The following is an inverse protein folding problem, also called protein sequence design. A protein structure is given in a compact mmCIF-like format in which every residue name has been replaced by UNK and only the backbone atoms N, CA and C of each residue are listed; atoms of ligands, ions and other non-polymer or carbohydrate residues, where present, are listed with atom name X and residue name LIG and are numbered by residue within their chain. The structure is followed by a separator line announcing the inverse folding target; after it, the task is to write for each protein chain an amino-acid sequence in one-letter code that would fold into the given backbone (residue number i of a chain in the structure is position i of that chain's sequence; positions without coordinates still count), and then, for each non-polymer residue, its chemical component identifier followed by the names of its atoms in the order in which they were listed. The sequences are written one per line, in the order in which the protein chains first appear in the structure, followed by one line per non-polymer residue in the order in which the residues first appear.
data_IF_743757133233
#
_entry.id   IF_743757133233
#
_cell.length_a   1.000
_cell.length_b   1.000
_cell.length_c   1.000
_cell.angle_alpha   90.00
_cell.angle_beta   90.00
_cell.angle_gamma   90.00
#
_symmetry.space_group_name_H-M   'P 1'
#
loop_
_entity.id
_entity.type
_entity.pdbx_description
1 polymer ?
#
# COMPACT_ATOMS: atom_id res chain seq x y z
N UNK A 1 9.27 -6.54 -21.00
CA UNK A 1 9.89 -7.28 -19.67
C UNK A 1 10.74 -6.55 -18.79
N UNK A 2 11.83 -5.75 -19.44
CA UNK A 2 12.36 -4.46 -18.49
C UNK A 2 11.88 -3.48 -17.84
N UNK A 3 10.48 -2.96 -18.00
CA UNK A 3 10.08 -2.07 -17.51
C UNK A 3 9.14 -2.85 -16.16
N UNK A 4 8.76 -4.33 -16.35
CA UNK A 4 8.20 -4.74 -15.42
C UNK A 4 9.15 -4.86 -14.27
N UNK A 5 10.60 -5.47 -14.30
CA UNK A 5 10.73 -5.76 -13.44
C UNK A 5 11.28 -4.29 -12.41
N UNK A 6 11.49 -3.29 -13.05
CA UNK A 6 11.40 -1.77 -12.60
C UNK A 6 10.38 -1.66 -11.95
N UNK A 7 9.63 -1.40 -12.27
CA UNK A 7 7.87 -1.02 -11.32
C UNK A 7 7.77 -2.35 -10.08
N UNK A 8 8.43 -3.18 -10.20
CA UNK A 8 8.27 -4.19 -9.06
C UNK A 8 9.72 -3.90 -7.91
N UNK A 9 10.65 -3.53 -8.77
CA UNK A 9 11.76 -3.22 -7.62
C UNK A 9 11.58 -2.04 -6.93
N UNK A 10 11.03 -1.08 -7.69
CA UNK A 10 10.66 -0.11 -6.73
C UNK A 10 9.47 -0.08 -5.84
N UNK A 11 8.50 -0.77 -6.14
CA UNK A 11 7.75 -1.11 -5.11
C UNK A 11 8.60 -1.60 -3.93
N UNK A 12 9.08 -2.77 -4.39
CA UNK A 12 10.08 -2.98 -3.72
C UNK A 12 10.99 -2.18 -2.23
N UNK A 13 11.58 -1.60 -3.15
CA UNK A 13 12.81 -0.67 -2.74
C UNK A 13 12.12 0.09 -1.80
N UNK A 14 11.05 0.70 -2.03
CA UNK A 14 10.01 1.59 -0.70
C UNK A 14 9.56 0.28 -0.02
N UNK A 15 8.88 -0.74 0.00
CA UNK A 15 8.87 -1.26 0.92
C UNK A 15 10.30 -1.82 2.11
N UNK A 16 11.28 -1.82 1.27
CA UNK A 16 12.53 -2.26 2.38
C UNK A 16 13.33 -0.88 2.54
N UNK A 17 13.04 -0.23 2.11
CA UNK A 17 13.86 1.05 2.64
C UNK A 17 12.83 1.50 4.03
N UNK A 18 11.27 1.57 4.09
CA UNK A 18 10.78 2.17 5.41
C UNK A 18 10.63 0.70 6.66
N UNK A 19 11.08 -0.64 5.72
CA UNK A 19 11.93 -1.45 6.95
C UNK A 19 12.81 -1.80 7.40
N UNK A 20 13.82 -0.83 6.68
CA UNK A 20 15.30 -0.97 6.97
C UNK A 20 14.98 0.29 7.74
N UNK A 21 14.62 1.88 8.02
CA UNK A 21 14.37 2.80 9.01
C UNK A 21 13.63 2.43 10.10
N UNK A 22 12.54 1.37 10.01
CA UNK A 22 11.94 0.70 11.00
C UNK A 22 13.04 0.12 12.07
N UNK A 23 13.64 -0.71 11.29
CA UNK A 23 14.69 -1.43 12.75
C UNK A 23 15.69 -0.54 12.88
N UNK A 24 16.10 0.15 12.01
CA UNK A 24 17.81 0.75 12.28
C UNK A 24 17.41 2.38 13.35
N UNK A 25 16.70 2.84 12.87
CA UNK A 25 16.04 4.17 13.21
C UNK A 25 16.77 5.19 14.56
N UNK A 26 16.84 4.04 15.40
CA UNK A 26 17.00 4.47 17.05
C UNK A 26 18.77 4.74 17.52
N UNK A 27 19.44 3.96 16.58
CA UNK A 27 21.10 3.64 17.14
C UNK A 27 21.92 3.82 16.08
N UNK A 28 21.38 4.29 14.86
CA UNK A 28 22.40 4.22 13.63
C UNK A 28 22.12 6.10 12.63
N UNK A 29 20.37 6.27 12.73
CA UNK A 29 20.36 7.43 12.04
C UNK A 29 19.79 8.62 13.13
N UNK A 30 20.69 9.66 13.03
CA UNK A 30 19.79 10.78 13.62
C UNK A 30 18.50 11.33 13.04
N UNK A 31 17.19 12.10 13.94
CA UNK A 31 16.09 12.08 13.64
C UNK A 31 16.35 12.58 12.48
N UNK A 32 16.94 13.32 11.95
CA UNK A 32 16.96 14.60 10.95
C UNK A 32 17.46 13.48 9.37
N UNK A 33 17.88 12.20 10.21
CA UNK A 33 18.55 11.37 9.10
C UNK A 33 17.50 10.38 8.86
N UNK A 34 16.53 10.20 9.49
CA UNK A 34 15.71 8.80 9.63
C UNK A 34 13.59 9.89 8.69
N UNK A 35 13.87 10.92 8.73
CA UNK A 35 12.86 11.96 8.12
C UNK A 35 13.78 12.25 6.70
N UNK A 36 14.81 12.86 6.48
CA UNK A 36 15.64 12.58 5.20
C UNK A 36 15.27 11.29 4.22
N UNK A 37 15.67 10.63 4.52
CA UNK A 37 16.00 9.28 4.36
C UNK A 37 14.14 8.72 3.71
N UNK A 38 13.16 8.89 4.57
CA UNK A 38 12.01 8.43 4.55
C UNK A 38 11.59 9.66 3.24
N UNK A 39 11.44 10.91 3.33
CA UNK A 39 10.93 12.21 2.44
C UNK A 39 11.63 11.68 1.09
N UNK A 40 13.15 11.56 1.05
CA UNK A 40 13.94 11.28 -0.34
C UNK A 40 13.19 10.19 -1.37
N UNK A 41 12.26 8.88 -0.45
CA UNK A 41 11.60 7.83 -0.68
C UNK A 41 10.73 8.25 -1.33
N UNK A 42 10.04 8.83 -1.05
CA UNK A 42 8.30 9.42 -1.46
C UNK A 42 8.71 10.21 -2.96
N UNK A 43 9.91 11.21 -2.67
CA UNK A 43 10.22 12.04 -3.48
C UNK A 43 10.49 11.11 -5.00
N UNK A 44 11.20 9.96 -4.65
CA UNK A 44 11.74 8.42 -5.72
C UNK A 44 10.45 8.14 -6.40
N UNK A 45 9.64 7.78 -5.25
CA UNK A 45 8.23 7.27 -6.27
C UNK A 45 7.66 8.19 -6.63
N UNK A 46 7.44 9.57 -5.85
CA UNK A 46 6.25 10.40 -7.46
C UNK A 46 7.27 10.68 -8.43
N UNK A 47 8.62 10.61 -8.50
CA UNK A 47 8.86 11.13 -9.74
C UNK A 47 8.96 9.77 -10.74
N UNK A 48 8.98 8.50 -10.13
CA UNK A 48 8.81 7.28 -10.69
C UNK A 48 7.13 7.52 -11.48
N UNK A 49 6.21 7.86 -10.86
CA UNK A 49 5.27 8.06 -11.20
C UNK A 49 4.78 9.21 -12.28
N UNK A 50 5.96 10.20 -12.34
CA UNK A 50 5.55 11.19 -13.53
C UNK A 50 6.54 10.54 -14.80
N UNK A 51 7.36 9.67 -14.23
CA UNK A 51 8.08 8.72 -15.81
C UNK A 51 7.06 7.96 -16.06
N UNK A 52 6.43 7.02 -15.46
CA UNK A 52 5.62 5.77 -15.85
C UNK A 52 4.33 6.74 -16.64
N UNK A 53 3.91 7.98 -15.95
CA UNK A 53 2.93 8.78 -16.53
C UNK A 53 2.85 9.26 -18.19
N UNK A 54 4.54 9.95 -18.24
CA UNK A 54 4.41 10.05 -19.73
C UNK A 54 4.53 8.80 -20.74
N UNK A 55 4.94 7.29 -20.14
CA UNK A 55 4.88 6.03 -21.05
C UNK A 55 3.69 5.67 -21.28
N UNK A 56 2.49 5.55 -19.90
CA UNK A 56 1.23 5.24 -20.66
C UNK A 56 0.55 6.72 -21.36
N UNK A 57 0.71 7.69 -21.45
CA UNK A 57 0.55 8.61 -22.55
C UNK A 57 0.59 8.18 -23.67
N UNK A 58 1.88 7.87 -24.34
CA UNK A 58 2.71 7.76 -25.11
C UNK A 58 1.90 6.69 -25.99
N UNK A 59 2.01 5.19 -25.01
CA UNK A 59 1.39 4.41 -25.61
C UNK A 59 -0.35 3.75 -25.23
N UNK A 60 -1.20 5.28 -25.18
CA UNK A 60 -2.30 5.23 -25.90
C UNK A 60 -3.14 4.12 -24.56
N UNK A 61 -2.07 4.05 -22.99
CA UNK A 61 -2.92 2.90 -22.24
C UNK A 61 -3.43 1.82 -22.40
N UNK A 62 -2.99 1.37 -23.45
CA UNK A 62 -2.89 -0.31 -23.69
C UNK A 62 -2.41 -1.46 -23.19
N UNK A 63 -1.19 -0.65 -22.60
CA UNK A 63 -0.25 -1.95 -21.85
C UNK A 63 -0.45 -1.83 -20.29
N UNK A 64 -0.85 -3.29 -19.80
CA UNK A 64 -1.40 -3.56 -18.48
C UNK A 64 0.13 -4.03 -18.52
N UNK A 65 0.48 -3.85 -17.10
CA UNK A 65 1.77 -4.50 -16.26
C UNK A 65 1.09 -5.59 -15.25
N UNK A 66 1.50 -6.61 -15.26
CA UNK A 66 1.21 -7.40 -14.36
C UNK A 66 2.65 -8.49 -13.86
N UNK A 67 2.39 -8.43 -12.36
CA UNK A 67 3.06 -9.50 -11.73
C UNK A 67 2.64 -10.50 -11.27
N UNK A 68 3.44 -11.63 -11.85
CA UNK A 68 2.94 -12.52 -10.60
C UNK A 68 4.08 -13.24 -10.02
N UNK A 69 3.70 -12.94 -8.19
CA UNK A 69 4.65 -13.66 -7.38
C UNK A 69 4.02 -15.11 -7.34
N UNK A 70 4.73 -16.25 -7.61
CA UNK A 70 4.49 -17.82 -7.35
C UNK A 70 4.77 -17.97 -5.45
N UNK A 71 3.99 -18.25 -5.38
CA UNK A 71 4.40 -18.67 -3.83
C UNK A 71 4.33 -20.34 -3.98
N UNK A 72 5.02 -20.75 -3.71
CA UNK A 72 5.08 -22.65 -3.62
C UNK A 72 4.10 -23.50 -3.13
N UNK A 73 3.36 -24.51 -3.54
CA UNK A 73 1.82 -25.09 -3.31
C UNK A 73 2.08 -25.36 -1.65
N UNK A 74 0.96 -24.96 -0.67
CA UNK A 74 1.13 -24.97 0.28
C UNK A 74 -0.29 -25.42 0.49
N UNK A 75 -0.22 -26.70 1.26
CA UNK A 75 -1.64 -27.55 1.66
C UNK A 75 -2.50 -27.61 -0.09
N UNK A 76 -1.83 -27.75 -1.22
CA UNK A 76 -3.02 -27.60 -2.58
C UNK A 76 -3.46 -26.48 -2.92
N UNK A 77 -3.29 -25.18 -2.39
CA UNK A 77 -4.21 -23.99 -2.70
C UNK A 77 -2.31 -22.96 -3.35
N UNK A 78 -2.63 -22.96 -4.64
CA UNK A 78 -1.43 -21.88 -5.31
C UNK A 78 -2.18 -20.57 -4.59
N UNK A 79 -1.69 -20.40 -3.91
CA UNK A 79 -1.45 -18.70 -3.23
C UNK A 79 -0.73 -17.91 -4.26
N UNK A 80 -1.31 -17.48 -5.20
CA UNK A 80 -0.50 -16.24 -6.08
C UNK A 80 -0.91 -14.89 -6.06
N UNK A 81 0.11 -13.99 -5.41
CA UNK A 81 0.07 -12.86 -4.94
C UNK A 81 0.14 -12.02 -6.75
N UNK A 82 -1.39 -11.33 -7.15
CA UNK A 82 -0.92 -10.64 -8.75
C UNK A 82 -1.18 -9.49 -8.15
N UNK A 83 -0.17 -8.78 -9.21
CA UNK A 83 -0.08 -6.95 -8.75
C UNK A 83 -0.44 -6.76 -10.35
N UNK A 84 -1.12 -5.53 -10.61
CA UNK A 84 -1.34 -5.17 -11.87
C UNK A 84 -1.70 -3.52 -12.14
N UNK A 85 -0.94 -3.25 -12.66
CA UNK A 85 -0.78 -1.64 -13.37
C UNK A 85 -1.58 -1.70 -14.15
N UNK A 86 -2.71 -1.27 -14.37
CA UNK A 86 -3.65 -0.63 -15.38
C UNK A 86 -3.63 1.09 -15.43
N UNK A 87 -3.66 1.42 -16.47
CA UNK A 87 -3.88 3.11 -16.76
C UNK A 87 -4.74 3.90 -15.36
N UNK A 88 -5.75 2.80 -15.15
CA UNK A 88 -6.77 3.73 -14.08
C UNK A 88 -6.18 3.27 -12.52
N UNK A 89 -5.22 2.11 -12.32
CA UNK A 89 -4.76 1.37 -11.04
C UNK A 89 -3.67 2.91 -10.55
N UNK A 90 -2.66 2.95 -11.78
CA UNK A 90 -1.41 4.12 -12.13
C UNK A 90 -2.02 5.16 -11.49
N UNK A 91 -3.22 5.74 -12.32
CA UNK A 91 -3.73 7.08 -11.77
C UNK A 91 -4.17 7.36 -10.57
N UNK A 92 -4.53 6.02 -9.43
CA UNK A 92 -4.51 6.14 -8.11
C UNK A 92 -3.55 6.41 -7.19
N UNK A 93 -2.48 5.23 -7.84
CA UNK A 93 -0.79 5.30 -7.48
C UNK A 93 -0.74 6.75 -7.39
N UNK A 94 -0.37 7.70 -8.62
CA UNK A 94 0.09 8.97 -9.03
C UNK A 94 -0.53 9.78 -8.12
N UNK A 95 -2.13 9.87 -7.55
CA UNK A 95 -2.95 10.48 -6.67
C UNK A 95 -2.02 10.12 -5.09
N UNK A 96 -2.28 8.90 -4.66
CA UNK A 96 -1.66 8.99 -3.52
C UNK A 96 -0.07 8.83 -3.46
N UNK A 97 0.46 9.46 -4.12
CA UNK A 97 2.24 9.86 -4.09
C UNK A 97 2.07 11.03 -3.75
N UNK A 98 1.02 11.74 -4.83
CA UNK A 98 0.72 13.36 -4.32
C UNK A 98 0.81 13.97 -2.89
N UNK A 99 -0.65 13.03 -2.48
CA UNK A 99 -0.80 13.28 -1.31
C UNK A 99 0.31 13.04 -0.22
N UNK A 100 1.04 11.72 -0.77
CA UNK A 100 1.67 10.90 0.42
C UNK A 100 3.02 12.30 0.41
N UNK A 101 3.76 12.61 -0.85
CA UNK A 101 4.46 14.12 -0.77
C UNK A 101 4.17 15.01 0.13
N UNK A 102 3.13 15.72 -0.34
CA UNK A 102 2.00 16.45 0.53
C UNK A 102 2.27 16.68 1.80
N UNK A 103 1.97 15.69 2.46
CA UNK A 103 1.69 15.30 3.92
C UNK A 103 3.68 15.08 4.43
N UNK A 104 4.28 14.41 4.12
CA UNK A 104 5.29 14.32 4.67
C UNK A 104 6.33 15.49 4.44
N UNK A 105 5.81 16.86 3.44
CA UNK A 105 6.47 17.99 3.71
C UNK A 105 5.99 18.33 4.91
N UNK A 106 4.54 18.71 4.58
CA UNK A 106 3.74 19.24 6.38
C UNK A 106 3.81 19.12 7.35
N UNK A 107 4.37 17.86 7.46
CA UNK A 107 4.72 16.76 8.85
C UNK A 107 6.68 17.57 9.35
N UNK A 108 7.28 17.42 8.26
CA UNK A 108 8.69 18.43 8.67
C UNK A 108 8.33 19.63 9.65
N UNK A 109 7.41 20.22 9.20
CA UNK A 109 7.32 21.55 9.72
C UNK A 109 6.38 21.43 11.38
N UNK A 110 5.34 20.11 11.23
CA UNK A 110 4.26 20.00 12.58
C UNK A 110 4.83 19.82 13.40
N UNK A 111 6.05 18.33 13.27
CA UNK A 111 6.47 17.79 14.31
C UNK A 111 8.08 17.76 14.70
N UNK A 112 8.79 19.44 14.20
CA UNK A 112 9.90 19.84 14.40
C UNK A 112 10.26 19.52 16.05
N UNK A 113 9.28 20.08 17.07
CA UNK A 113 9.49 19.94 18.36
C UNK A 113 9.24 18.52 18.81
N UNK A 114 8.64 17.33 18.28
CA UNK A 114 8.41 16.28 18.92
C UNK A 114 9.07 14.99 18.84
N UNK A 115 9.01 14.48 19.90
CA UNK A 115 10.87 13.46 19.82
C UNK A 115 10.36 12.50 19.45
N UNK A 116 8.67 12.18 18.95
CA UNK A 116 7.99 11.35 18.40
C UNK A 116 8.00 11.08 17.02
N UNK A 117 8.19 12.46 16.77
CA UNK A 117 7.92 12.70 14.82
C UNK A 117 8.41 11.81 13.79
N UNK A 118 9.62 10.79 14.29
CA UNK A 118 10.23 10.06 13.70
C UNK A 118 9.07 8.26 12.76
N UNK A 119 8.11 8.36 14.43
CA UNK A 119 7.50 7.25 14.52
C UNK A 119 5.89 7.20 13.49
N UNK A 120 5.83 9.35 13.77
CA UNK A 120 4.38 9.60 12.97
C UNK A 120 5.26 9.52 11.36
N UNK A 121 6.12 9.56 10.80
CA UNK A 121 6.49 10.18 10.05
C UNK A 121 6.44 8.07 9.10
N UNK A 122 7.27 7.47 9.60
CA UNK A 122 7.10 6.22 9.22
C UNK A 122 5.78 5.28 9.18
N UNK A 123 4.75 6.03 10.22
CA UNK A 123 3.40 5.18 10.10
C UNK A 123 2.86 5.74 8.92
N UNK A 124 2.82 7.23 8.69
CA UNK A 124 2.39 7.76 6.92
C UNK A 124 3.01 7.00 6.03
N UNK A 125 4.18 6.75 6.14
CA UNK A 125 4.93 6.02 4.95
C UNK A 125 4.35 4.82 4.63
N UNK A 126 3.83 3.43 6.08
CA UNK A 126 3.48 2.42 5.89
C UNK A 126 2.11 2.71 4.97
N UNK A 127 1.15 3.88 5.63
CA UNK A 127 0.02 3.77 5.26
C UNK A 127 0.19 4.28 3.64
N UNK A 128 0.76 4.87 3.49
CA UNK A 128 1.10 5.07 1.41
C UNK A 128 1.44 3.53 0.72
N UNK A 129 2.37 3.26 2.01
CA UNK A 129 2.67 2.01 0.69
C UNK A 129 1.55 0.94 0.75
N UNK A 130 0.64 1.01 2.03
CA UNK A 130 -0.33 -0.15 2.26
C UNK A 130 -1.50 0.10 0.91
N UNK A 131 -1.80 1.72 1.04
CA UNK A 131 -2.89 2.31 -0.51
C UNK A 131 -2.52 1.62 -1.48
N UNK A 132 -0.91 1.95 -1.86
CA UNK A 132 -0.48 1.38 -3.05
C UNK A 132 -0.17 0.33 -3.48
N UNK A 133 -0.65 -0.60 -2.41
CA UNK A 133 -0.29 -2.12 -2.81
C UNK A 133 -1.60 -2.54 -2.93
N UNK A 134 -3.03 -2.18 -2.48
CA UNK A 134 -4.29 -2.25 -2.16
C UNK A 134 -4.46 -2.16 -3.56
N UNK A 135 -4.45 -0.64 -4.13
CA UNK A 135 -4.22 -0.18 -5.65
C UNK A 135 -4.45 -0.86 -6.77
N UNK A 136 -2.79 -1.72 -6.40
CA UNK A 136 -2.13 -2.60 -7.47
C UNK A 136 -2.62 -4.12 -7.70
N UNK A 137 -3.30 -4.42 -6.56
CA UNK A 137 -3.89 -5.74 -6.51
C UNK A 137 -4.75 -6.56 -7.08
N UNK A 138 -4.33 -7.24 -8.11
CA UNK A 138 -5.61 -8.17 -9.20
C UNK A 138 -6.08 -9.62 -8.36
N UNK A 139 -5.57 -9.73 -7.33
CA UNK A 139 -5.92 -10.94 -6.31
C UNK A 139 -6.90 -10.74 -5.11
N UNK A 140 -7.99 -12.03 -4.88
CA UNK A 140 -8.70 -11.70 -3.87
C UNK A 140 -7.62 -11.36 -2.55
N UNK A 141 -6.25 -12.25 -2.42
CA UNK A 141 -5.19 -12.31 -1.54
C UNK A 141 -4.39 -10.98 -1.11
N UNK A 142 -4.33 -10.31 -2.52
CA UNK A 142 -3.75 -8.91 -2.60
C UNK A 142 -4.32 -8.10 -1.97
N UNK A 143 -5.89 -7.84 -2.14
CA UNK A 143 -6.58 -6.72 -2.03
C UNK A 143 -7.27 -7.28 -0.48
N UNK A 144 -6.94 -8.16 0.14
CA UNK A 144 -7.26 -8.84 1.74
C UNK A 144 -5.98 -7.83 2.31
N UNK A 145 -4.64 -8.72 1.75
CA UNK A 145 -3.60 -7.78 2.89
C UNK A 145 -3.77 -6.39 2.72
N UNK A 146 -3.74 -5.81 1.76
CA UNK A 146 -3.75 -4.37 1.47
C UNK A 146 -4.67 -3.71 2.18
N UNK A 147 -6.05 -4.27 2.54
CA UNK A 147 -6.98 -3.60 3.34
C UNK A 147 -6.95 -3.93 4.55
N UNK A 148 -5.90 -5.37 5.27
CA UNK A 148 -5.65 -5.05 6.42
C UNK A 148 -4.52 -4.24 6.93
N UNK A 149 -3.55 -4.27 6.22
CA UNK A 149 -2.50 -3.03 6.26
C UNK A 149 -3.19 -1.49 6.48
N UNK A 150 -4.26 -1.33 5.54
CA UNK A 150 -4.68 -0.40 5.41
C UNK A 150 -4.81 0.44 7.35
N UNK A 151 -6.02 -1.00 7.42
CA UNK A 151 -6.95 -0.95 8.79
C UNK A 151 -6.04 -0.83 10.03
N UNK A 152 -5.28 -1.35 9.75
CA UNK A 152 -3.63 -1.49 11.00
C UNK A 152 -3.03 -0.43 11.05
N UNK A 153 -2.21 0.28 10.03
CA UNK A 153 -1.81 1.61 9.85
C UNK A 153 -2.73 2.98 10.22
N UNK A 154 -3.60 3.05 10.11
CA UNK A 154 -4.76 3.62 10.53
C UNK A 154 -5.14 3.82 11.92
N UNK A 155 -5.47 2.87 12.49
CA UNK A 155 -5.67 2.72 13.92
C UNK A 155 -4.42 3.17 14.81
N UNK A 156 -3.16 3.36 14.30
CA UNK A 156 -1.98 3.14 14.73
C UNK A 156 -1.76 4.51 15.24
N UNK A 157 -2.13 5.23 13.50
CA UNK A 157 -2.03 6.44 13.46
C UNK A 157 -2.75 7.16 14.31
N UNK A 158 -3.84 7.23 14.59
CA UNK A 158 -5.39 7.80 15.33
C UNK A 158 -4.28 7.37 16.92
N UNK A 159 -4.10 6.24 17.38
CA UNK A 159 -3.38 6.52 18.64
C UNK A 159 -2.13 6.82 18.88
N UNK A 160 -1.67 7.74 17.90
CA UNK A 160 -0.13 7.95 18.26
C UNK A 160 -0.46 8.85 19.02
N UNK A 161 -1.36 9.50 19.48
CA UNK A 161 -1.05 10.55 21.10
C UNK A 161 -1.59 9.51 22.44
N UNK A 162 -1.15 8.50 22.75
CA UNK A 162 -1.31 7.51 23.79
C UNK A 162 -1.23 7.83 24.81
N UNK A 163 -1.52 8.97 25.22
CA UNK A 163 -0.97 9.30 26.95
C UNK A 163 -3.01 10.09 26.67
N UNK A 164 -3.53 10.49 25.79
CA UNK A 164 -5.37 10.90 25.59
C UNK A 164 -5.68 9.79 25.68
N UNK A 165 -6.79 9.48 26.85
CA UNK A 165 -7.51 8.48 26.80
C UNK A 165 -8.81 8.82 25.82
N UNK A 166 -9.12 9.84 25.67
CA UNK A 166 -10.07 10.24 24.07
C UNK A 166 -9.77 9.59 23.29
N UNK A 167 -8.10 9.66 22.54
CA UNK A 167 -7.60 9.09 21.37
C UNK A 167 -7.91 7.63 21.50
N UNK A 168 -7.61 6.77 22.71
CA UNK A 168 -7.59 5.52 22.59
C UNK A 168 -9.33 5.26 22.43
N UNK A 169 -9.94 5.90 23.22
CA UNK A 169 -11.51 5.64 22.79
C UNK A 169 -12.19 5.41 21.25
N UNK A 170 -11.67 6.22 20.59
CA UNK A 170 -11.69 6.62 18.70
C UNK A 170 -10.56 5.30 18.41
N UNK A 171 -9.60 5.36 18.67
CA UNK A 171 -8.59 4.03 17.83
C UNK A 171 -9.54 2.48 17.95
N UNK A 172 -9.63 2.84 18.91
CA UNK A 172 -10.58 1.29 19.70
C UNK A 172 -11.82 1.57 18.77
N UNK A 173 -12.54 2.09 18.81
CA UNK A 173 -13.90 2.42 17.44
C UNK A 173 -13.33 2.42 16.33
N UNK A 174 -12.68 2.89 15.60
CA UNK A 174 -12.45 2.73 14.44
C UNK A 174 -11.69 1.17 13.84
N UNK A 175 -11.09 0.78 14.66
CA UNK A 175 -10.46 -0.45 14.48
C UNK A 175 -11.86 -1.46 15.26
N UNK A 176 -12.43 -1.81 15.68
CA UNK A 176 -13.93 -2.53 15.81
C UNK A 176 -14.48 -2.23 14.75
N UNK A 177 -15.29 -1.16 13.91
CA UNK A 177 -15.70 -0.88 12.87
C UNK A 177 -15.07 -1.36 11.80
N UNK A 178 -13.51 -1.34 11.31
CA UNK A 178 -13.04 -2.13 10.30
C UNK A 178 -12.93 -3.57 10.60
N UNK A 179 -13.11 -4.21 11.60
CA UNK A 179 -13.03 -5.51 11.71
C UNK A 179 -14.46 -5.98 10.96
N UNK A 180 -15.19 -5.39 11.88
CA UNK A 180 -16.61 -5.44 11.53
C UNK A 180 -16.63 -6.04 9.69
N UNK A 181 -16.43 -4.76 9.52
CA UNK A 181 -16.39 -4.52 7.74
C UNK A 181 -15.53 -5.60 6.87
N UNK A 182 -13.96 -6.38 7.45
CA UNK A 182 -13.70 -7.38 6.94
C UNK A 182 -14.37 -8.36 6.94
N UNK A 183 -15.03 -8.72 8.16
CA UNK A 183 -15.93 -9.96 8.32
C UNK A 183 -16.79 -9.86 7.00
N UNK A 184 -17.65 -9.27 6.31
CA UNK A 184 -18.31 -8.84 5.63
C UNK A 184 -17.43 -8.87 3.73
N UNK A 185 -16.67 -8.16 3.74
CA UNK A 185 -15.59 -8.13 2.48
C UNK A 185 -14.92 -9.39 2.41
N UNK A 186 -14.39 -10.38 3.70
CA UNK A 186 -14.54 -11.82 3.76
C UNK A 186 -15.57 -13.15 3.28
N UNK A 187 -16.58 -12.36 3.75
CA UNK A 187 -18.04 -13.36 3.18
C UNK A 187 -17.99 -13.08 1.92
N UNK A 188 -18.30 -11.69 1.14
CA UNK A 188 -18.23 -11.57 -0.13
C UNK A 188 -17.33 -12.03 -1.20
N UNK A 189 -16.14 -11.95 -0.90
CA UNK A 189 -15.13 -12.97 -1.66
C UNK A 189 -15.05 -14.63 -1.50
N UNK A 190 -15.66 -15.13 -0.15
CA UNK A 190 -15.55 -16.25 -0.56
C UNK A 190 -16.71 -17.03 -1.16
N UNK A 191 -17.79 -15.84 -1.11
CA UNK A 191 -19.35 -16.61 -2.32
C UNK A 191 -18.54 -16.19 -3.58
N UNK A 192 -18.18 -15.42 -3.83
CA UNK A 192 -17.38 -15.07 -5.34
C UNK A 192 -16.83 -16.28 -5.69
N UNK A 193 -15.71 -16.47 -4.41
CA UNK A 193 -14.66 -18.05 -4.72
C UNK A 193 -15.39 -19.10 -5.24
N UNK A 194 -16.29 -19.05 -4.46
CA UNK A 194 -16.92 -20.44 -4.35
C UNK A 194 -17.93 -20.84 -5.72
N UNK A 195 -18.88 -19.83 -6.50
CA UNK A 195 -19.16 -19.78 -7.47
C UNK A 195 -18.34 -19.81 -8.77
N UNK A 196 -17.38 -18.99 -9.13
CA UNK A 196 -16.53 -18.43 -10.09
C UNK A 196 -15.17 -19.60 -9.75
N UNK A 197 -14.95 -20.44 -8.68
CA UNK A 197 -13.90 -21.00 -8.58
C UNK A 197 -12.23 -20.40 -8.87
N UNK A 198 -12.21 -19.06 -9.14
CA UNK A 198 -11.04 -17.83 -9.20
C UNK A 198 -10.68 -16.94 -8.29
N UNK A 199 -9.69 -16.61 -7.98
CA UNK A 199 -9.27 -15.79 -6.96
C UNK A 199 -8.55 -14.29 -7.74
N UNK A 200 -8.39 -14.56 -9.45
CA UNK A 200 -8.05 -13.47 -10.43
C UNK A 200 -9.24 -12.63 -10.82
N UNK A 201 -8.85 -11.42 -10.65
CA UNK A 201 -9.92 -9.78 -10.76
C UNK A 201 -10.88 -10.11 -12.42
N UNK A 202 -9.64 -10.01 -13.21
CA UNK A 202 -9.33 -10.59 -14.64
C UNK A 202 -10.38 -11.62 -15.04
N UNK A 203 -9.60 -12.77 -14.80
CA UNK A 203 -10.81 -13.99 -14.69
C UNK A 203 -12.33 -13.79 -14.62
N UNK A 204 -12.07 -13.46 -13.36
CA UNK A 204 -13.65 -13.51 -12.88
C UNK A 204 -14.64 -12.41 -13.67
N UNK A 205 -13.58 -11.19 -13.96
CA UNK A 205 -14.73 -10.28 -15.14
C UNK A 205 -15.19 -10.83 -16.40
N UNK A 206 -14.35 -11.48 -16.90
CA UNK A 206 -14.50 -12.18 -18.22
C UNK A 206 -15.48 -13.74 -17.83
N UNK A 207 -15.96 -14.26 -17.02
CA UNK A 207 -16.32 -15.81 -16.65
C UNK A 207 -17.77 -14.83 -16.44
N UNK A 208 -17.80 -13.41 -15.73
CA UNK A 208 -19.20 -12.89 -15.67
C UNK A 208 -19.79 -11.67 -16.71
N UNK A 209 -18.93 -11.62 -17.76
CA UNK A 209 -19.69 -11.00 -19.24
C UNK A 209 -19.74 -11.88 -19.93
N UNK A 210 -19.61 -13.25 -19.73
CA UNK A 210 -19.57 -14.86 -20.29
C UNK A 210 -21.42 -15.35 -20.09
N UNK A 211 -21.41 -15.10 -18.95
CA UNK A 211 -22.81 -15.39 -18.56
C UNK A 211 -24.00 -14.57 -18.43
#
# INVERSE_FOLDING_TARGET
MIYQNFTLLLILSFFFTNLIVATVSRKLLTYKGVQFTLILNNILLFTFCCYFWSFFIINYGQESISFKLNSNNWMNINYEILLKLNTLNFLFVFLVSIIGLATNFYILNYFKYEERGEEFILLINWFIFSMIFLVIGNNFFSIIIGWEMIGLTSFLLINFWRFKISTLGCSFKAFTFNKVSDIFLMIGLCLLWNKFKTSNIDTLLTLINLN
#
